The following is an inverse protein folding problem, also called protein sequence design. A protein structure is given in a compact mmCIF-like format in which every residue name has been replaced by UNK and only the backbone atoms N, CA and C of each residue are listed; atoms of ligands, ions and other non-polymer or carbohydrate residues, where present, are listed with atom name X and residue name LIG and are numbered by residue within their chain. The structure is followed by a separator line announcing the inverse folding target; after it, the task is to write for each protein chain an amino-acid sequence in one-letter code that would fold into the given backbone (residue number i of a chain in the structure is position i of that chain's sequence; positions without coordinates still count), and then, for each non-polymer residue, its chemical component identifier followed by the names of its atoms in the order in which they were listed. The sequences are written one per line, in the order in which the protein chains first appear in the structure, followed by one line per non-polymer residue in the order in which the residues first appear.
data_IF_811470800036
#
_entry.id   IF_811470800036
#
_cell.length_a   1.000
_cell.length_b   1.000
_cell.length_c   1.000
_cell.angle_alpha   90.00
_cell.angle_beta   90.00
_cell.angle_gamma   90.00
#
_symmetry.space_group_name_H-M   'P 1'
#
loop_
_entity.id
_entity.type
_entity.pdbx_description
1 polymer ?
#
# COMPACT_ATOMS: atom_id res chain seq x y z
N UNK A 1 -4.34 1.63 -12.45
CA UNK A 1 -5.06 0.78 -12.64
C UNK A 1 -5.90 0.85 -11.12
N UNK A 2 -7.01 0.35 -10.66
CA UNK A 2 -8.08 0.70 -9.62
C UNK A 2 -7.58 -0.34 -8.62
N UNK A 3 -8.08 -0.61 -7.25
CA UNK A 3 -7.78 -1.73 -6.91
C UNK A 3 -8.79 -3.05 -6.75
N UNK A 4 -8.57 -3.79 -6.85
CA UNK A 4 -10.17 -4.77 -7.16
C UNK A 4 -9.93 -5.72 -6.43
N UNK A 5 -11.01 -6.49 -6.07
CA UNK A 5 -11.39 -7.15 -5.05
C UNK A 5 -10.49 -8.77 -5.13
N UNK A 6 -9.85 -9.01 -6.17
CA UNK A 6 -8.72 -10.06 -6.10
C UNK A 6 -7.65 -10.01 -5.66
N UNK A 7 -7.71 -8.46 -5.02
CA UNK A 7 -6.03 -8.09 -4.36
C UNK A 7 -6.57 -8.44 -2.85
N UNK A 8 -7.41 -8.69 -2.48
CA UNK A 8 -7.72 -8.84 -1.06
C UNK A 8 -7.27 -9.81 -0.62
N UNK A 9 -6.48 -9.71 0.58
CA UNK A 9 -6.11 -10.70 1.27
C UNK A 9 -7.27 -11.22 2.87
N UNK A 10 -8.46 -10.30 2.37
CA UNK A 10 -9.57 -10.94 3.34
C UNK A 10 -9.17 -10.61 5.10
N UNK A 11 -8.54 -9.52 5.04
CA UNK A 11 -8.03 -8.73 5.99
C UNK A 11 -8.71 -7.13 6.02
N UNK A 12 -9.60 -7.10 6.27
CA UNK A 12 -10.32 -5.45 5.99
C UNK A 12 -9.85 -4.14 6.57
N UNK A 13 -8.24 -4.20 7.62
CA UNK A 13 -7.21 -3.00 7.92
C UNK A 13 -6.69 -3.41 6.87
N UNK A 14 -5.63 -4.47 6.13
CA UNK A 14 -5.12 -4.28 5.34
C UNK A 14 -5.41 -4.33 4.17
N UNK A 15 -6.52 -4.74 3.67
CA UNK A 15 -7.30 -4.57 2.48
C UNK A 15 -7.48 -2.30 2.17
N UNK A 16 -7.63 -2.09 3.15
CA UNK A 16 -7.88 -0.69 3.25
C UNK A 16 -6.60 0.02 2.74
N UNK A 17 -5.42 -0.57 3.78
CA UNK A 17 -4.11 -0.01 3.27
C UNK A 17 -4.11 -0.01 1.94
N UNK A 18 -3.66 -1.29 1.31
CA UNK A 18 -3.65 -1.43 0.14
C UNK A 18 -4.74 -0.74 -0.98
N UNK A 19 -5.41 -0.41 -1.00
CA UNK A 19 -6.87 0.18 -1.61
C UNK A 19 -5.94 2.07 -1.76
N UNK A 20 -5.31 2.37 -0.63
CA UNK A 20 -5.04 3.97 -0.63
C UNK A 20 -3.66 4.03 -1.52
N UNK A 21 -3.01 3.08 -1.41
CA UNK A 21 -2.05 2.63 -2.28
C UNK A 21 -2.56 3.22 -3.94
N UNK A 22 -3.38 2.47 -4.08
CA UNK A 22 -4.00 2.48 -5.35
C UNK A 22 -4.74 3.77 -5.77
N UNK A 23 -5.35 4.19 -4.78
CA UNK A 23 -5.89 5.84 -4.76
C UNK A 23 -4.59 6.68 -4.70
N UNK A 24 -3.77 6.77 -4.62
CA UNK A 24 -2.39 7.69 -4.64
C UNK A 24 -2.03 7.53 -6.49
N UNK A 25 -1.54 5.88 -6.42
CA UNK A 25 -1.40 5.85 -7.68
C UNK A 25 -2.12 6.49 -8.58
N UNK A 26 -3.34 6.39 -8.82
CA UNK A 26 -4.42 6.86 -9.57
C UNK A 26 -4.30 8.47 -9.91
N UNK A 27 -4.47 9.21 -8.45
CA UNK A 27 -4.11 10.88 -8.49
C UNK A 27 -3.01 11.18 -9.74
N UNK A 28 -1.81 10.52 -9.42
CA UNK A 28 -0.53 10.42 -10.13
C UNK A 28 -0.87 10.43 -11.58
N UNK A 29 -1.50 9.26 -11.81
CA UNK A 29 -2.04 8.92 -13.40
C UNK A 29 -2.71 9.99 -13.60
N UNK A 30 -3.45 10.73 -13.24
CA UNK A 30 -4.66 11.96 -13.67
C UNK A 30 -3.71 12.47 -13.58
N UNK A 31 -3.19 13.89 -12.36
CA UNK A 31 -2.01 14.29 -12.89
C UNK A 31 -0.68 14.29 -13.82
N UNK A 32 -0.78 13.59 -14.64
CA UNK A 32 0.09 12.93 -15.60
C UNK A 32 -0.59 13.76 -16.72
N UNK A 33 -1.88 13.08 -16.46
CA UNK A 33 -2.88 13.16 -17.91
C UNK A 33 -3.09 14.91 -18.32
N UNK A 34 -3.13 15.51 -17.07
CA UNK A 34 -3.34 17.11 -16.56
C UNK A 34 -1.78 17.92 -16.82
N UNK A 35 -0.91 17.21 -17.36
CA UNK A 35 0.60 17.63 -17.36
C UNK A 35 0.89 18.52 -15.77
N UNK A 36 0.48 17.77 -14.50
CA UNK A 36 0.67 18.23 -13.46
C UNK A 36 1.47 17.10 -12.57
N UNK A 37 1.53 16.27 -13.41
CA UNK A 37 2.77 15.16 -12.66
C UNK A 37 3.87 15.21 -11.74
N UNK A 38 4.65 16.67 -12.09
CA UNK A 38 5.58 16.63 -11.09
C UNK A 38 5.31 17.34 -9.52
N UNK A 39 3.92 18.20 -9.21
CA UNK A 39 3.20 18.57 -8.45
C UNK A 39 3.02 17.40 -7.56
N UNK A 40 2.47 16.28 -8.00
CA UNK A 40 1.78 15.36 -7.13
C UNK A 40 2.86 13.98 -6.98
N UNK A 41 4.46 13.96 -7.65
CA UNK A 41 5.58 13.23 -7.63
C UNK A 41 6.31 12.88 -5.99
N UNK A 42 6.34 14.03 -5.85
CA UNK A 42 6.75 14.65 -4.39
C UNK A 42 5.91 14.00 -3.38
N UNK A 43 4.68 14.53 -3.16
CA UNK A 43 3.72 13.99 -2.25
C UNK A 43 3.38 12.46 -2.39
N UNK A 44 3.79 11.84 -3.46
CA UNK A 44 3.58 10.16 -3.83
C UNK A 44 4.32 9.65 -2.79
N UNK A 45 5.81 10.53 -3.34
CA UNK A 45 7.24 9.80 -2.79
C UNK A 45 7.60 9.64 -1.49
N UNK A 46 7.03 10.86 -0.45
CA UNK A 46 6.79 10.89 0.97
C UNK A 46 5.71 9.92 1.40
N UNK A 47 4.14 10.26 0.73
CA UNK A 47 3.52 8.99 0.79
C UNK A 47 3.72 7.73 1.11
N UNK A 48 4.15 7.14 0.31
CA UNK A 48 5.21 5.61 0.46
C UNK A 48 5.93 5.78 1.28
N UNK A 49 6.88 6.42 1.37
CA UNK A 49 8.32 6.36 2.72
C UNK A 49 7.37 5.79 3.76
N UNK A 50 6.56 6.99 4.33
CA UNK A 50 5.62 6.78 5.56
C UNK A 50 4.87 5.35 5.99
N UNK A 51 4.29 5.22 4.47
CA UNK A 51 2.96 4.54 4.59
C UNK A 51 2.90 3.22 4.48
N UNK A 52 4.07 2.73 3.43
CA UNK A 52 5.03 1.57 3.77
C UNK A 52 5.71 1.01 4.65
N UNK A 53 6.42 2.13 5.40
CA UNK A 53 6.25 1.09 7.11
C UNK A 53 5.59 0.56 7.63
N UNK A 54 4.58 1.98 7.74
CA UNK A 54 3.11 1.28 8.40
C UNK A 54 2.84 0.17 8.18
N UNK A 55 2.35 0.16 6.71
CA UNK A 55 1.94 -0.97 6.39
C UNK A 55 2.17 -2.65 7.05
N UNK A 56 3.48 -2.59 6.88
CA UNK A 56 4.64 -3.60 6.68
C UNK A 56 4.19 -3.94 8.18
N UNK A 57 4.38 -2.73 9.65
CA UNK A 57 4.42 -3.03 10.11
C UNK A 57 3.26 -3.72 10.76
N UNK A 58 1.77 -3.42 10.37
CA UNK A 58 0.42 -3.90 11.21
C UNK A 58 0.53 -4.93 9.96
N UNK A 59 0.69 -5.20 9.37
CA UNK A 59 1.56 -6.77 8.58
C UNK A 59 1.59 -7.78 8.81
N UNK A 60 3.02 -7.26 9.89
CA UNK A 60 3.92 -8.11 10.65
C UNK A 60 3.10 -8.47 12.18
N UNK A 61 2.73 -7.36 12.48
CA UNK A 61 1.97 -7.37 13.81
C UNK A 61 0.79 -8.69 13.79
N UNK A 62 0.20 -8.28 12.56
CA UNK A 62 -0.99 -9.45 12.50
C UNK A 62 -0.90 -10.64 12.36
N UNK A 63 0.32 -10.74 11.62
CA UNK A 63 0.96 -12.38 11.25
C UNK A 63 1.62 -13.15 12.26
N UNK A 64 2.18 -11.93 12.92
CA UNK A 64 3.11 -12.73 14.57
C UNK A 64 1.90 -13.31 15.88
N UNK A 65 0.44 -12.21 15.35
CA UNK A 65 -0.38 -12.75 16.23
C UNK A 65 -1.22 -14.03 16.45
N UNK A 66 -1.32 -14.08 14.99
CA UNK A 66 -1.57 -15.41 14.65
C UNK A 66 -0.79 -17.06 14.29
N UNK A 67 0.60 -16.36 14.79
CA UNK A 67 1.59 -17.38 14.76
C UNK A 67 1.81 -18.04 13.27
N UNK A 68 1.56 -17.08 11.99
CA UNK A 68 1.61 -17.45 10.67
C UNK A 68 3.09 -17.74 10.56
N UNK A 69 3.35 -18.82 10.12
CA UNK A 69 4.49 -19.97 9.88
C UNK A 69 5.29 -18.99 8.89
N UNK A 70 4.97 -18.24 7.84
CA UNK A 70 5.53 -18.05 6.60
C UNK A 70 6.25 -16.44 7.02
N UNK A 71 6.16 -16.18 8.12
CA UNK A 71 6.15 -14.44 8.87
C UNK A 71 7.69 -14.07 8.30
N UNK A 72 8.33 -15.10 8.49
CA UNK A 72 10.07 -14.78 8.74
C UNK A 72 10.41 -14.54 7.41
N UNK A 73 9.52 -15.64 5.87
CA UNK A 73 10.10 -15.52 4.24
C UNK A 73 9.15 -14.23 4.00
N UNK A 74 8.57 -13.55 4.83
CA UNK A 74 7.25 -12.07 4.21
C UNK A 74 8.30 -10.96 4.51
N UNK A 75 8.56 -11.04 5.68
CA UNK A 75 9.47 -9.77 6.53
C UNK A 75 10.64 -9.87 5.34
N UNK A 76 11.30 -10.51 5.11
CA UNK A 76 12.48 -10.06 4.16
C UNK A 76 12.22 -10.20 2.43
N UNK A 77 10.80 -10.12 2.28
CA UNK A 77 10.57 -10.13 0.58
C UNK A 77 10.25 -8.59 0.35
#
# INVERSE_FOLDING_TARGET
MPWTPNLSVGIEEIDEQHKMWFEKAEKLFEAGKAHQAKEYIGELLSFLDEYTKKHFADEEKYMLSINYPEYAAQKVA
#
